data_IF_459943163727
#
_entry.id   IF_459943163727
#
_cell.length_a   1.000
_cell.length_b   1.000
_cell.length_c   1.000
_cell.angle_alpha   90.00
_cell.angle_beta   90.00
_cell.angle_gamma   90.00
#
_symmetry.space_group_name_H-M   'P 1'
#
loop_
_entity.id
_entity.type
_entity.pdbx_description
1 polymer ?
#
# COMPACT_ATOMS: atom_id res chain seq x y z
N UNK A 1 12.78 2.43 1.68
CA UNK A 1 12.22 2.55 2.87
C UNK A 1 10.83 3.53 2.73
N UNK A 2 9.60 2.71 4.03
CA UNK A 2 8.10 3.58 3.60
C UNK A 2 8.53 4.99 4.55
N UNK A 3 7.83 5.86 3.33
CA UNK A 3 7.30 7.17 4.12
C UNK A 3 6.38 7.02 5.36
N UNK A 4 6.55 7.96 6.25
CA UNK A 4 6.36 7.70 7.56
C UNK A 4 4.76 8.67 7.25
N UNK A 5 4.45 9.95 7.07
CA UNK A 5 2.78 9.91 7.14
C UNK A 5 2.21 9.24 5.90
N UNK A 6 1.28 9.25 6.34
CA UNK A 6 0.22 8.22 6.09
C UNK A 6 -0.43 8.55 4.83
N UNK A 7 -0.35 9.93 4.68
CA UNK A 7 -1.06 10.75 2.81
C UNK A 7 -0.20 10.63 1.97
N UNK A 8 1.13 10.41 2.51
CA UNK A 8 2.39 10.57 1.41
C UNK A 8 2.63 8.80 0.85
N UNK A 9 2.15 8.24 2.07
CA UNK A 9 2.08 6.53 1.70
C UNK A 9 1.43 5.98 1.21
N UNK A 10 -0.15 6.98 1.34
CA UNK A 10 -1.18 6.24 0.75
C UNK A 10 -0.57 6.36 -1.28
N UNK A 11 -0.48 7.80 -1.36
CA UNK A 11 0.37 8.13 -2.86
C UNK A 11 1.21 7.43 -3.33
N UNK A 12 2.01 7.22 -2.51
CA UNK A 12 3.16 6.23 -2.69
C UNK A 12 2.72 4.44 -3.43
N UNK A 13 1.99 3.85 -2.39
CA UNK A 13 1.79 2.64 -2.30
C UNK A 13 0.71 2.63 -3.96
N UNK A 14 -0.02 3.77 -3.62
CA UNK A 14 -1.21 3.73 -5.18
C UNK A 14 -0.73 3.64 -6.37
N UNK A 15 0.56 4.67 -6.34
CA UNK A 15 1.85 4.61 -7.43
C UNK A 15 2.49 3.38 -7.81
N UNK A 16 2.96 2.98 -7.19
CA UNK A 16 3.24 0.97 -7.19
C UNK A 16 2.38 0.34 -7.40
N UNK A 17 1.54 0.20 -7.14
CA UNK A 17 0.39 -0.59 -6.98
C UNK A 17 0.16 -0.47 -8.64
N UNK A 18 -0.44 0.99 -9.43
CA UNK A 18 -0.58 0.94 -10.67
C UNK A 18 0.40 1.22 -11.58
N UNK A 19 1.46 1.13 -11.34
CA UNK A 19 2.60 1.11 -12.20
C UNK A 19 3.68 -0.06 -12.23
N UNK A 20 3.80 -0.80 -11.17
CA UNK A 20 4.66 -1.66 -10.98
C UNK A 20 4.22 -2.95 -10.13
N UNK A 21 3.14 -3.31 -9.67
CA UNK A 21 2.61 -4.54 -9.22
C UNK A 21 1.55 -4.85 -9.42
N UNK A 22 0.50 -5.94 -10.12
CA UNK A 22 -0.45 -5.95 -9.59
C UNK A 22 -1.16 -6.56 -8.80
N UNK A 23 -0.44 -6.71 -7.41
CA UNK A 23 -1.50 -6.94 -5.99
C UNK A 23 -0.47 -6.83 -4.41
N UNK A 24 -1.18 -6.12 -3.87
CA UNK A 24 -0.31 -5.49 -2.62
C UNK A 24 0.72 -6.94 -2.22
N UNK A 25 0.16 -8.08 -2.00
CA UNK A 25 1.10 -9.34 -1.66
C UNK A 25 2.50 -8.94 -2.79
N UNK A 26 2.52 -8.68 -3.77
CA UNK A 26 3.63 -8.87 -5.02
C UNK A 26 4.11 -7.46 -4.45
N UNK A 27 3.60 -6.37 -3.63
CA UNK A 27 4.74 -5.36 -3.44
C UNK A 27 5.12 -5.40 -2.46
N UNK A 28 4.71 -5.89 -1.38
CA UNK A 28 4.98 -6.08 -0.31
C UNK A 28 6.30 -7.27 -0.23
N UNK A 29 6.04 -8.13 -0.96
CA UNK A 29 7.08 -9.30 -0.91
C UNK A 29 8.12 -9.10 -1.42
N UNK A 30 8.55 -8.27 -2.89
CA UNK A 30 9.53 -7.41 -3.30
C UNK A 30 10.44 -6.48 -2.71
N UNK A 31 9.60 -5.77 -2.57
CA UNK A 31 10.08 -4.50 -1.23
C UNK A 31 10.25 -4.92 0.46
N UNK A 32 10.50 -6.31 0.54
CA UNK A 32 10.39 -6.57 1.92
C UNK A 32 9.53 -5.96 2.61
N UNK A 33 8.29 -5.52 2.57
CA UNK A 33 7.65 -4.84 3.40
C UNK A 33 6.49 -5.46 4.65
N UNK A 34 6.70 -5.68 5.67
CA UNK A 34 5.08 -5.98 6.36
C UNK A 34 3.87 -5.28 5.71
N UNK A 35 3.22 -6.94 5.39
CA UNK A 35 1.78 -6.46 4.30
C UNK A 35 1.26 -6.20 5.83
N UNK A 36 0.93 -6.51 6.81
CA UNK A 36 0.07 -6.09 7.97
C UNK A 36 0.25 -4.88 8.53
N UNK A 37 1.15 -4.68 8.73
CA UNK A 37 1.75 -2.97 9.17
C UNK A 37 1.71 -1.93 8.42
N UNK A 38 1.87 -2.20 7.28
CA UNK A 38 1.36 -1.14 5.83
C UNK A 38 -0.44 -0.94 5.62
N UNK A 39 -0.96 -1.84 5.63
CA UNK A 39 -2.10 -2.06 5.95
C UNK A 39 -2.79 -1.46 7.11
N UNK A 40 -2.56 -1.52 8.39
CA UNK A 40 -2.74 -1.10 9.84
C UNK A 40 -2.62 0.48 9.29
N UNK A 41 -1.29 0.64 8.99
CA UNK A 41 -0.99 2.30 8.89
C UNK A 41 -2.10 3.24 7.92
N UNK A 42 -2.70 2.40 6.95
CA UNK A 42 -2.94 3.32 6.07
C UNK A 42 -4.84 3.18 6.46
N UNK A 43 -5.00 1.97 7.01
CA UNK A 43 -5.93 1.78 8.02
C UNK A 43 -6.96 2.71 9.32
N UNK A 44 -5.63 3.32 9.61
CA UNK A 44 -5.79 4.21 10.65
C UNK A 44 -6.24 5.38 10.23
N UNK A 45 -6.32 5.82 8.90
CA UNK A 45 -6.75 6.92 8.37
C UNK A 45 -7.76 6.67 7.57
N UNK A 46 -8.01 5.70 7.32
CA UNK A 46 -9.58 5.56 6.89
C UNK A 46 -9.09 4.92 5.60
N UNK A 47 -8.03 4.28 5.23
CA UNK A 47 -8.17 3.48 3.68
C UNK A 47 -8.10 2.19 4.19
N UNK A 48 -8.75 1.39 2.98
CA UNK A 48 -8.41 0.21 3.19
C UNK A 48 -7.91 -0.31 1.22
N UNK A 49 -7.00 -1.41 1.88
CA UNK A 49 -7.04 -2.08 -0.02
C UNK A 49 -8.00 -2.45 -0.60
N UNK A 50 -8.33 -2.60 -1.44
CA UNK A 50 -9.08 -2.59 -2.58
C UNK A 50 -8.83 -4.23 -3.69
N UNK A 51 -8.82 -5.02 -3.56
CA UNK A 51 -8.08 -5.64 -4.29
C UNK A 51 -8.77 -6.12 -5.85
N UNK A 52 -10.04 -5.63 -5.94
CA UNK A 52 -10.58 -5.32 -7.29
C UNK A 52 -10.25 -4.61 -7.71
N UNK A 53 -9.33 -3.89 -6.92
CA UNK A 53 -8.78 -2.27 -8.15
C UNK A 53 -7.97 -2.37 -7.72
N UNK A 54 -6.85 -3.06 -7.18
CA UNK A 54 -5.42 -3.26 -6.90
C UNK A 54 -5.32 -1.34 -6.17
N UNK A 55 -5.67 -1.00 -5.25
CA UNK A 55 -5.70 0.18 -4.98
C UNK A 55 -6.57 0.46 -3.25
N UNK A 56 -5.55 1.07 -2.26
CA UNK A 56 -6.21 1.66 -1.12
C UNK A 56 -7.39 2.85 -1.44
N UNK A 57 -7.97 2.89 -0.59
CA UNK A 57 -9.36 3.95 -1.16
C UNK A 57 -10.31 3.85 0.23
#
# INVERSE_FOLDING_TARGET
>A
MLPKDPMILLSWVNTKLRDEYDSLSALCEDLDVDQTELEHSLEAVGFRYDAARNRFA
#
